data_IF_647805545549
#
_entry.id   IF_647805545549
#
_cell.length_a   1.000
_cell.length_b   1.000
_cell.length_c   1.000
_cell.angle_alpha   90.00
_cell.angle_beta   90.00
_cell.angle_gamma   90.00
#
_symmetry.space_group_name_H-M   'P 1'
#
loop_
_entity.id
_entity.type
_entity.pdbx_description
1 polymer ?
#
# COMPACT_ATOMS: atom_id res chain seq x y z
N UNK A 1 -2.84 14.41 2.14
CA UNK A 1 -4.14 14.69 0.35
C UNK A 1 -4.34 16.00 0.59
N UNK A 2 -4.49 17.10 -0.44
CA UNK A 2 -4.65 18.47 -0.43
C UNK A 2 -6.59 17.78 -0.79
N UNK A 3 -7.45 18.20 -0.21
CA UNK A 3 -8.79 17.85 -0.04
C UNK A 3 -9.23 18.89 -1.26
N UNK A 4 -8.76 20.13 -2.19
CA UNK A 4 -9.57 20.54 -3.11
C UNK A 4 -10.08 22.01 -2.78
N UNK A 5 -11.01 22.41 -3.66
CA UNK A 5 -11.55 23.96 -3.45
C UNK A 5 -12.28 24.32 -2.38
N UNK A 6 -12.92 22.87 -1.98
CA UNK A 6 -14.25 22.59 -1.30
C UNK A 6 -13.26 21.94 -0.03
N UNK A 7 -12.40 22.07 0.66
CA UNK A 7 -11.87 21.36 1.72
C UNK A 7 -11.96 21.75 2.99
N UNK A 8 -12.56 23.13 2.96
CA UNK A 8 -13.17 23.85 4.23
C UNK A 8 -14.46 23.21 4.58
N UNK A 9 -15.23 23.31 3.68
CA UNK A 9 -16.74 22.38 4.11
C UNK A 9 -16.80 21.10 4.19
N UNK A 10 -15.75 20.11 3.53
CA UNK A 10 -15.82 18.81 3.30
C UNK A 10 -15.45 18.52 4.82
N UNK A 11 -14.43 19.23 5.45
CA UNK A 11 -13.61 19.18 6.72
C UNK A 11 -15.03 19.64 7.74
N UNK A 12 -15.63 20.06 7.73
CA UNK A 12 -16.27 20.94 8.73
C UNK A 12 -17.37 19.69 8.59
N UNK A 13 -18.26 19.54 7.48
CA UNK A 13 -19.25 18.61 7.63
C UNK A 13 -18.61 16.98 8.04
N UNK A 14 -17.61 16.65 7.91
CA UNK A 14 -16.86 15.26 8.44
C UNK A 14 -16.86 15.79 10.13
N UNK A 15 -16.50 16.94 10.78
CA UNK A 15 -16.51 17.30 12.41
C UNK A 15 -17.76 17.49 12.89
N UNK A 16 -18.41 18.49 12.19
CA UNK A 16 -19.86 18.21 12.72
C UNK A 16 -20.96 17.12 12.56
N UNK A 17 -20.82 16.08 11.93
CA UNK A 17 -21.11 14.68 11.51
C UNK A 17 -22.31 15.35 10.84
N UNK A 18 -21.94 15.92 9.26
CA UNK A 18 -23.57 16.00 8.46
C UNK A 18 -22.81 15.38 7.33
N UNK A 19 -21.54 14.33 7.56
CA UNK A 19 -21.00 13.20 6.41
C UNK A 19 -19.93 12.78 7.66
N UNK A 20 -19.57 11.36 7.29
CA UNK A 20 -19.08 10.34 7.93
C UNK A 20 -17.63 9.86 7.09
N UNK A 21 -16.73 9.56 7.74
CA UNK A 21 -15.42 9.22 7.02
C UNK A 21 -15.52 8.02 6.49
N UNK A 22 -15.50 7.55 5.05
CA UNK A 22 -15.39 6.11 4.92
C UNK A 22 -13.99 6.12 4.00
N UNK A 23 -13.57 6.72 3.28
CA UNK A 23 -12.16 6.83 2.29
C UNK A 23 -11.04 5.82 3.46
N UNK A 24 -10.41 5.06 2.62
CA UNK A 24 -8.92 4.60 2.92
C UNK A 24 -8.24 5.39 2.25
N UNK A 25 -6.45 5.48 3.33
CA UNK A 25 -5.48 5.94 2.17
C UNK A 25 -4.69 4.94 1.44
N UNK A 26 -4.53 5.37 0.25
CA UNK A 26 -3.91 4.59 -0.98
C UNK A 26 -2.52 4.62 -0.72
N UNK A 27 -2.20 4.69 0.34
CA UNK A 27 -0.33 4.84 0.68
C UNK A 27 -0.04 4.88 2.01
N UNK A 28 1.13 3.88 1.89
CA UNK A 28 1.73 4.11 3.70
C UNK A 28 2.53 5.15 4.31
N UNK A 29 2.01 5.79 5.00
CA UNK A 29 2.45 7.29 5.95
C UNK A 29 3.68 6.47 6.71
N UNK A 30 5.12 6.87 6.75
CA UNK A 30 6.21 6.27 7.37
C UNK A 30 6.01 6.82 8.28
N UNK A 31 6.75 6.34 9.74
CA UNK A 31 7.27 7.27 10.94
C UNK A 31 8.22 8.25 10.47
N UNK A 32 9.24 8.47 9.68
CA UNK A 32 10.03 9.32 8.86
C UNK A 32 10.31 8.76 7.32
N UNK A 33 10.58 10.25 6.63
CA UNK A 33 10.69 10.27 5.60
C UNK A 33 11.95 9.32 4.80
N UNK A 34 13.34 9.13 5.65
CA UNK A 34 14.31 7.93 5.64
C UNK A 34 13.57 6.56 5.66
N UNK A 35 12.54 6.16 6.43
CA UNK A 35 11.60 4.61 6.28
C UNK A 35 11.52 4.51 4.88
N UNK A 36 11.40 5.27 3.68
CA UNK A 36 11.05 5.03 2.74
C UNK A 36 12.58 4.68 1.78
N UNK A 37 13.22 3.26 1.16
CA UNK A 37 13.35 2.98 0.58
C UNK A 37 14.26 4.00 -0.77
N UNK A 38 13.25 4.84 -1.35
CA UNK A 38 13.54 5.64 -2.11
C UNK A 38 14.10 7.09 -1.87
N UNK A 39 14.48 7.15 -0.32
CA UNK A 39 14.99 8.67 -0.34
C UNK A 39 16.38 8.63 -0.11
N UNK A 40 16.56 7.71 -0.61
CA UNK A 40 18.44 7.22 -0.44
C UNK A 40 19.08 7.41 -2.05
N UNK A 41 17.79 7.52 -2.70
CA UNK A 41 17.88 7.31 -3.96
C UNK A 41 17.58 9.20 -4.82
N UNK A 42 16.60 9.43 -4.16
CA UNK A 42 16.34 11.21 -4.20
C UNK A 42 17.54 12.32 -4.22
N UNK A 43 17.59 12.66 -5.48
CA UNK A 43 19.16 14.09 -5.63
C UNK A 43 19.06 14.71 -4.78
N UNK A 44 18.00 15.13 -4.11
CA UNK A 44 18.13 16.11 -3.01
C UNK A 44 18.99 16.09 -2.05
N UNK A 45 19.93 17.10 -1.84
CA UNK A 45 20.83 17.39 -0.80
C UNK A 45 21.37 16.69 0.45
N UNK A 46 21.19 15.29 0.33
CA UNK A 46 20.96 14.39 1.68
C UNK A 46 22.72 13.82 1.42
N UNK A 47 22.75 14.46 2.85
CA UNK A 47 24.32 13.91 3.17
C UNK A 47 23.88 12.47 3.84
N UNK A 48 24.55 12.02 3.30
CA UNK A 48 24.80 10.13 3.88
C UNK A 48 24.44 9.67 4.67
N UNK A 49 24.22 10.03 6.23
CA UNK A 49 24.18 9.99 7.43
C UNK A 49 22.43 10.68 8.02
N UNK A 50 21.61 10.47 6.70
CA UNK A 50 20.15 10.65 7.52
C UNK A 50 19.89 12.21 7.73
N UNK A 51 20.52 13.26 7.26
CA UNK A 51 20.40 14.81 7.75
C UNK A 51 19.96 15.33 6.32
N UNK A 52 19.07 15.95 6.10
CA UNK A 52 19.15 17.12 5.10
C UNK A 52 20.19 18.17 5.39
N UNK A 53 21.19 18.95 4.37
CA UNK A 53 21.90 19.47 4.27
C UNK A 53 21.18 20.95 4.05
N UNK A 54 20.14 22.13 4.84
CA UNK A 54 19.49 23.34 4.57
C UNK A 54 20.35 24.42 3.38
N UNK A 55 21.63 23.85 3.56
CA UNK A 55 22.96 25.10 2.91
C UNK A 55 23.10 24.28 1.95
N UNK A 56 23.04 23.04 1.46
CA UNK A 56 23.07 22.64 0.19
C UNK A 56 22.71 23.35 -1.49
N UNK A 57 22.89 24.21 -1.97
CA UNK A 57 22.92 25.18 -3.07
C UNK A 57 23.00 24.23 -4.40
N UNK A 58 22.01 24.63 -5.43
CA UNK A 58 21.95 23.37 -6.13
C UNK A 58 22.79 24.28 -7.73
N UNK A 59 23.88 25.16 -6.95
CA UNK A 59 25.01 25.62 -7.43
C UNK A 59 26.20 25.19 -7.23
N UNK A 60 26.99 25.21 -8.26
CA UNK A 60 28.64 24.36 -7.73
C UNK A 60 29.52 25.55 -7.71
N UNK A 61 29.46 25.93 -6.52
CA UNK A 61 30.24 26.97 -5.81
C UNK A 61 31.43 26.37 -5.04
N UNK A 62 32.45 26.39 -5.52
CA UNK A 62 33.64 26.04 -6.19
C UNK A 62 34.41 25.96 -4.48
N UNK A 63 34.34 27.33 -4.11
CA UNK A 63 34.06 28.06 -2.92
C UNK A 63 33.82 27.59 -1.42
N UNK A 64 32.42 27.73 -1.53
CA UNK A 64 31.76 26.81 -0.52
C UNK A 64 32.02 25.66 -0.22
N UNK A 65 32.51 24.42 -1.32
CA UNK A 65 33.56 23.36 -0.87
C UNK A 65 34.60 23.49 -0.61
N UNK A 66 35.53 24.64 -0.59
CA UNK A 66 36.88 24.55 -0.29
C UNK A 66 36.96 25.31 1.33
N UNK A 67 35.58 26.31 0.93
CA UNK A 67 35.31 26.04 3.40
C UNK A 67 35.66 25.06 3.91
N UNK A 68 34.52 24.41 2.97
CA UNK A 68 34.22 23.09 3.91
C UNK A 68 35.01 22.27 4.41
N UNK A 69 35.92 21.84 3.27
CA UNK A 69 37.59 21.29 3.31
C UNK A 69 38.25 21.74 4.30
N UNK A 70 38.16 23.00 4.57
CA UNK A 70 39.46 23.42 5.33
C UNK A 70 38.72 23.47 6.84
N UNK A 71 37.72 23.20 6.77
CA UNK A 71 36.83 22.87 8.27
C UNK A 71 36.90 21.12 8.18
N UNK A 72 38.03 20.30 7.70
CA UNK A 72 37.74 19.02 8.52
C UNK A 72 36.56 18.25 7.19
N UNK A 73 35.47 19.18 7.17
CA UNK A 73 34.30 19.01 6.36
C UNK A 73 34.52 18.28 4.73
N UNK A 74 34.70 16.73 4.57
CA UNK A 74 34.80 16.37 3.50
C UNK A 74 33.91 16.63 2.46
N UNK A 75 34.62 16.61 1.07
CA UNK A 75 33.96 16.86 -0.09
C UNK A 75 32.40 16.04 0.02
N UNK A 76 31.24 16.69 0.16
CA UNK A 76 29.99 16.47 -0.29
C UNK A 76 29.89 15.89 -1.68
N UNK A 77 29.71 15.08 -2.29
CA UNK A 77 29.71 14.25 -3.39
C UNK A 77 28.09 14.79 -3.61
N UNK A 78 28.00 15.91 -4.37
CA UNK A 78 26.79 16.13 -4.63
C UNK A 78 26.16 14.82 -5.46
N UNK A 79 24.90 14.74 -5.33
CA UNK A 79 24.28 13.10 -6.18
C UNK A 79 24.04 14.32 -7.65
N UNK A 80 24.25 13.36 -8.31
CA UNK A 80 23.80 13.74 -9.58
C UNK A 80 22.20 13.91 -9.96
N UNK A 81 21.95 15.40 -10.00
CA UNK A 81 20.19 15.72 -9.81
C UNK A 81 19.96 15.77 -11.44
N UNK A 82 20.13 15.20 -12.58
CA UNK A 82 19.70 15.06 -13.71
C UNK A 82 19.25 13.81 -14.02
N UNK A 83 19.30 12.83 -13.04
CA UNK A 83 18.49 11.55 -13.29
C UNK A 83 18.46 10.60 -11.66
N UNK A 84 16.92 10.13 -11.65
CA UNK A 84 16.76 9.29 -10.42
C UNK A 84 16.55 8.02 -10.55
N UNK A 85 17.74 7.08 -9.91
CA UNK A 85 17.52 5.34 -10.17
C UNK A 85 16.63 5.12 -8.90
N UNK A 86 15.25 3.87 -9.80
CA UNK A 86 14.64 3.42 -9.28
C UNK A 86 15.03 2.13 -8.85
N UNK A 87 15.78 2.01 -7.39
CA UNK A 87 16.82 0.58 -7.14
C UNK A 87 15.77 -0.04 -6.11
N UNK A 88 14.36 0.32 -6.29
CA UNK A 88 13.33 -0.59 -5.24
C UNK A 88 12.93 -1.74 -5.71
N UNK A 89 12.60 -1.50 -6.99
CA UNK A 89 12.26 -2.56 -7.72
C UNK A 89 10.59 -2.74 -7.20
N UNK A 90 10.07 -4.22 -6.78
CA UNK A 90 8.56 -3.98 -6.22
C UNK A 90 8.46 -3.82 -4.94
N UNK A 91 9.25 -3.17 -4.14
CA UNK A 91 9.61 -2.43 -3.07
C UNK A 91 9.08 -1.18 -2.62
N UNK A 92 8.10 -1.28 -3.04
CA UNK A 92 7.41 0.15 -3.16
C UNK A 92 6.40 0.39 -2.00
N UNK A 93 5.91 1.53 -1.51
CA UNK A 93 5.12 1.53 -0.16
C UNK A 93 4.32 0.32 0.56
N UNK A 94 3.82 -0.29 0.98
CA UNK A 94 2.97 -1.08 1.94
C UNK A 94 3.88 -2.35 1.82
N UNK A 95 3.89 -2.92 0.24
CA UNK A 95 4.88 -4.01 -0.27
C UNK A 95 6.09 -4.12 0.45
N UNK A 96 6.83 -2.82 1.21
CA UNK A 96 7.87 -2.53 1.46
C UNK A 96 7.52 -3.06 2.67
N UNK A 97 7.37 -1.61 3.44
CA UNK A 97 7.30 -2.11 4.99
C UNK A 97 6.21 -2.98 5.51
N UNK A 98 5.21 -3.76 5.00
CA UNK A 98 4.44 -5.13 5.45
C UNK A 98 5.52 -6.60 5.64
N UNK A 99 6.34 -6.40 4.56
CA UNK A 99 7.59 -7.78 4.27
C UNK A 99 8.42 -7.57 5.24
N UNK A 100 9.06 -6.06 5.57
CA UNK A 100 10.39 -6.25 6.31
C UNK A 100 9.77 -5.74 7.96
N UNK A 101 8.15 -5.96 7.90
CA UNK A 101 7.72 -5.54 9.29
C UNK A 101 8.10 -4.42 10.04
N UNK A 102 8.46 -3.17 9.03
CA UNK A 102 8.83 -1.81 9.46
C UNK A 102 7.37 -1.17 10.24
N UNK A 103 7.59 -0.54 11.16
CA UNK A 103 6.26 0.27 11.96
C UNK A 103 6.43 1.75 10.71
N UNK A 104 4.96 1.70 10.77
CA UNK A 104 4.68 3.34 9.87
C UNK A 104 3.44 3.63 11.16
N UNK A 105 3.15 5.00 10.46
CA UNK A 105 2.30 6.42 11.45
C UNK A 105 1.05 5.89 10.78
N UNK A 106 0.38 5.33 9.70
CA UNK A 106 -0.44 4.89 9.11
C UNK A 106 -0.07 3.84 8.06
N UNK A 107 -0.74 2.49 8.23
CA UNK A 107 -0.76 1.32 7.04
C UNK A 107 -1.81 1.86 5.70
N UNK A 108 -1.46 1.41 4.41
CA UNK A 108 -2.15 1.32 3.62
C UNK A 108 -3.41 0.79 3.86
N UNK A 109 -4.24 1.32 3.08
CA UNK A 109 -5.86 0.67 3.37
C UNK A 109 -6.61 1.47 4.88
N UNK A 110 -5.42 2.03 5.54
CA UNK A 110 -6.31 2.83 6.57
C UNK A 110 -7.23 3.90 6.51
N UNK A 111 -8.33 3.98 7.48
CA UNK A 111 -9.60 4.47 7.39
C UNK A 111 -10.15 4.60 8.54
N UNK A 112 -11.16 6.12 9.05
CA UNK A 112 -11.59 6.15 10.01
C UNK A 112 -13.21 6.23 9.60
N UNK A 113 -14.34 5.62 10.46
CA UNK A 113 -15.33 5.59 10.72
C UNK A 113 -15.80 6.09 11.75
N UNK A 114 -17.46 6.62 11.57
CA UNK A 114 -18.03 7.17 13.15
C UNK A 114 -18.75 5.61 13.40
N UNK A 115 -18.52 4.61 13.12
CA UNK A 115 -19.52 2.90 13.37
C UNK A 115 -18.36 2.01 13.29
N UNK A 116 -18.38 0.91 13.63
CA UNK A 116 -18.11 -0.33 13.71
C UNK A 116 -18.28 -1.32 12.64
N UNK A 117 -17.66 -2.14 12.15
CA UNK A 117 -18.10 -3.35 11.05
C UNK A 117 -17.39 -4.72 11.48
N UNK A 118 -18.08 -5.52 11.44
CA UNK A 118 -17.98 -7.04 11.11
C UNK A 118 -17.77 -7.43 10.17
N UNK A 119 -16.42 -8.53 9.98
CA UNK A 119 -16.29 -9.44 8.90
C UNK A 119 -16.65 -10.53 9.07
N UNK A 120 -17.80 -11.53 8.52
CA UNK A 120 -18.32 -12.45 8.73
C UNK A 120 -18.52 -13.52 7.08
N UNK A 121 -18.37 -14.90 7.60
CA UNK A 121 -18.73 -16.18 6.58
C UNK A 121 -17.93 -15.79 5.08
N UNK A 122 -16.81 -15.34 5.12
CA UNK A 122 -15.71 -15.21 4.39
C UNK A 122 -15.43 -16.44 3.40
N UNK A 123 -15.87 -16.71 1.76
CA UNK A 123 -15.30 -17.20 1.49
C UNK A 123 -14.47 -17.37 -0.04
N UNK A 124 -14.24 -18.49 -0.60
CA UNK A 124 -13.09 -18.41 -1.36
C UNK A 124 -13.14 -19.51 -2.57
N UNK A 125 -13.14 -19.32 -3.77
CA UNK A 125 -13.76 -20.27 -4.89
C UNK A 125 -12.51 -19.93 -5.85
N UNK A 126 -12.23 -20.42 -6.87
CA UNK A 126 -11.11 -20.95 -7.66
C UNK A 126 -11.78 -21.58 -9.05
N UNK A 127 -12.66 -20.53 -10.40
CA UNK A 127 -13.16 -21.33 -11.19
C UNK A 127 -12.37 -22.10 -12.52
N UNK A 128 -12.43 -22.66 -13.21
CA UNK A 128 -11.77 -23.96 -13.38
C UNK A 128 -10.76 -23.05 -14.97
N UNK A 129 -11.18 -21.70 -15.24
CA UNK A 129 -10.24 -20.56 -16.01
C UNK A 129 -9.01 -19.77 -14.85
N UNK A 130 -9.17 -20.59 -13.76
CA UNK A 130 -8.32 -19.85 -12.76
C UNK A 130 -8.62 -18.26 -11.88
N UNK A 131 -9.78 -17.78 -12.76
CA UNK A 131 -10.62 -17.31 -12.09
C UNK A 131 -10.83 -17.03 -9.93
N UNK A 132 -10.61 -16.21 -9.46
CA UNK A 132 -10.93 -16.48 -7.65
C UNK A 132 -12.22 -15.34 -7.62
N UNK A 133 -12.78 -15.91 -7.02
CA UNK A 133 -14.40 -15.24 -6.36
C UNK A 133 -13.97 -15.70 -4.92
N UNK A 134 -13.56 -14.42 -3.84
CA UNK A 134 -13.68 -14.08 -2.95
C UNK A 134 -15.06 -13.68 -2.28
N UNK A 135 -15.86 -13.30 -1.32
CA UNK A 135 -16.75 -13.14 -0.75
C UNK A 135 -16.37 -13.14 0.90
N UNK A 136 -17.33 -12.11 1.52
CA UNK A 136 -17.49 -11.93 2.65
C UNK A 136 -18.79 -10.91 2.88
N UNK A 137 -19.56 -11.05 4.05
CA UNK A 137 -20.48 -10.26 4.38
C UNK A 137 -20.00 -9.03 6.02
N UNK A 138 -20.19 -8.16 5.61
CA UNK A 138 -20.20 -6.84 5.96
C UNK A 138 -21.47 -6.36 7.01
N UNK A 139 -21.18 -6.26 8.18
CA UNK A 139 -22.12 -5.83 9.31
C UNK A 139 -21.61 -4.89 9.68
N UNK A 140 -22.61 -3.63 9.80
CA UNK A 140 -22.57 -2.57 10.46
C UNK A 140 -23.11 -3.04 11.91
N UNK A 141 -21.74 -2.88 12.85
CA UNK A 141 -21.96 -2.84 14.69
C UNK A 141 -21.90 -2.15 15.55
N UNK A 142 -21.98 -0.82 14.69
CA UNK A 142 -22.17 0.46 15.51
C UNK A 142 -23.28 1.07 15.87
N UNK A 143 -23.34 2.56 16.14
CA UNK A 143 -24.55 3.29 16.23
C UNK A 143 -24.91 3.92 14.98
N UNK A 144 -23.96 4.26 14.54
CA UNK A 144 -24.46 5.19 13.03
C UNK A 144 -24.13 4.90 11.81
N UNK A 145 -24.99 4.96 10.56
CA UNK A 145 -25.13 4.92 9.55
C UNK A 145 -23.34 4.89 9.07
N UNK A 146 -22.75 4.03 8.29
CA UNK A 146 -21.49 4.02 7.19
C UNK A 146 -21.37 2.96 5.89
N UNK A 147 -20.10 3.39 5.60
CA UNK A 147 -19.75 2.02 4.37
C UNK A 147 -18.37 1.90 5.40
N UNK A 148 -18.15 0.30 4.21
CA UNK A 148 -17.30 0.19 4.99
C UNK A 148 -16.47 -0.71 3.44
N UNK A 149 -14.73 -0.22 3.00
CA UNK A 149 -14.12 -0.76 1.66
C UNK A 149 -13.56 -2.10 2.14
N UNK A 150 -13.52 -3.19 1.87
CA UNK A 150 -13.46 -4.29 1.94
C UNK A 150 -12.20 -4.31 0.83
N UNK A 151 -10.66 -5.08 1.52
CA UNK A 151 -9.38 -4.88 0.84
C UNK A 151 -9.40 -6.36 0.58
N UNK A 152 -9.04 -7.17 -0.32
CA UNK A 152 -8.37 -8.15 -0.75
C UNK A 152 -6.84 -8.44 -0.83
N UNK A 153 -6.84 -8.65 -0.36
CA UNK A 153 -4.51 -9.20 -0.32
C UNK A 153 -4.67 -10.47 -0.66
N UNK A 154 -3.53 -10.84 -0.85
CA UNK A 154 -2.96 -12.19 -1.73
C UNK A 154 -1.86 -12.56 -1.31
N UNK A 155 -1.45 -13.39 -0.55
CA UNK A 155 -0.32 -14.03 -0.57
C UNK A 155 0.14 -14.85 -1.64
N UNK A 156 0.95 -14.77 -2.14
CA UNK A 156 1.96 -16.31 -3.33
C UNK A 156 2.25 -17.19 -2.77
N UNK A 157 2.44 -18.32 -3.55
CA UNK A 157 3.17 -19.26 -3.11
C UNK A 157 4.96 -18.95 -3.32
N UNK A 158 5.57 -19.30 -2.09
CA UNK A 158 7.14 -19.63 -2.10
C UNK A 158 7.64 -20.04 -2.97
N UNK A 159 9.49 -19.94 -2.97
CA UNK A 159 9.93 -20.73 -4.40
C UNK A 159 9.79 -20.13 -6.25
N UNK A 160 9.20 -19.40 -6.32
CA UNK A 160 9.12 -18.53 -7.69
C UNK A 160 9.91 -16.93 -7.55
N UNK A 161 9.31 -16.52 -8.36
CA UNK A 161 9.81 -14.90 -8.13
C UNK A 161 9.64 -14.18 -6.66
N UNK A 162 10.73 -13.52 -6.62
CA UNK A 162 10.14 -12.98 -5.37
C UNK A 162 9.33 -11.85 -5.11
N UNK A 163 8.33 -12.20 -3.94
CA UNK A 163 7.02 -11.43 -3.93
C UNK A 163 7.25 -10.55 -2.52
N UNK A 164 6.16 -9.55 -2.21
CA UNK A 164 5.94 -8.82 -1.08
C UNK A 164 5.10 -9.94 -0.07
N UNK A 165 4.95 -9.90 1.00
CA UNK A 165 4.33 -10.88 1.90
C UNK A 165 2.68 -11.02 1.49
N UNK A 166 2.53 -9.63 0.92
CA UNK A 166 1.28 -9.54 0.61
C UNK A 166 1.09 -8.98 -0.29
N UNK A 167 0.05 -8.58 -1.42
CA UNK A 167 -0.78 -7.70 -2.71
C UNK A 167 -1.76 -7.60 -2.47
N UNK A 168 -2.60 -6.46 -3.11
CA UNK A 168 -3.58 -6.08 -2.87
C UNK A 168 -3.90 -6.31 -3.96
N UNK A 169 -5.44 -7.23 -4.26
CA UNK A 169 -5.87 -7.83 -5.39
C UNK A 169 -7.23 -7.38 -5.93
N UNK A 170 -7.99 -7.15 -4.78
CA UNK A 170 -9.25 -6.33 -4.99
C UNK A 170 -9.83 -5.78 -3.96
N UNK A 171 -10.53 -4.88 -4.31
CA UNK A 171 -11.48 -4.28 -3.08
C UNK A 171 -12.65 -3.63 -3.53
N UNK A 172 -13.90 -3.86 -2.16
CA UNK A 172 -15.36 -3.55 -3.00
C UNK A 172 -15.47 -2.64 -1.69
N UNK A 173 -16.38 -1.91 -1.87
CA UNK A 173 -16.88 -0.80 -0.95
C UNK A 173 -18.31 -0.99 -0.96
N UNK A 174 -19.36 -0.92 0.54
CA UNK A 174 -20.37 -1.32 0.67
C UNK A 174 -21.37 -0.11 0.28
N UNK A 175 -22.98 -0.63 0.42
CA UNK A 175 -23.68 0.50 0.47
C UNK A 175 -23.53 1.28 1.79
N UNK A 176 -24.51 2.29 2.08
CA UNK A 176 -24.44 2.60 2.82
C UNK A 176 -25.43 1.40 3.98
N UNK A 177 -24.69 1.14 5.32
CA UNK A 177 -25.05 0.61 6.14
C UNK A 177 -25.59 1.04 7.55
N UNK A 178 -27.17 0.68 7.64
CA UNK A 178 -27.97 1.52 9.10
C UNK A 178 -26.69 0.71 10.48
N UNK A 179 -27.04 0.51 11.47
CA UNK A 179 -26.98 -0.01 12.65
C UNK A 179 -27.71 -1.32 12.21
N UNK A 180 -26.79 -2.60 12.80
CA UNK A 180 -27.61 -3.98 12.23
C UNK A 180 -27.41 -4.37 10.90
N UNK A 181 -27.18 -4.04 9.96
CA UNK A 181 -27.71 -4.29 8.75
C UNK A 181 -26.30 -4.57 7.94
N UNK A 182 -26.52 -5.58 6.82
CA UNK A 182 -25.14 -6.44 6.46
C UNK A 182 -25.75 -6.10 4.87
N UNK A 183 -23.97 -6.73 4.15
CA UNK A 183 -24.01 -6.60 3.00
C UNK A 183 -22.97 -7.54 2.79
N UNK A 184 -23.47 -8.24 1.82
CA UNK A 184 -22.20 -9.51 1.21
C UNK A 184 -21.81 -8.74 0.03
N UNK A 185 -20.25 -8.70 0.07
CA UNK A 185 -19.66 -8.25 -0.73
C UNK A 185 -19.11 -9.53 -1.70
N UNK A 186 -18.68 -9.27 -3.02
CA UNK A 186 -17.94 -10.47 -4.01
C UNK A 186 -16.82 -9.60 -4.32
N UNK A 187 -15.74 -9.91 -4.48
CA UNK A 187 -14.26 -9.51 -4.93
C UNK A 187 -14.07 -10.74 -6.14
N UNK A 188 -13.43 -10.26 -7.42
CA UNK A 188 -13.37 -11.61 -8.25
C UNK A 188 -11.98 -10.98 -8.52
N UNK A 189 -11.21 -11.61 -8.44
CA UNK A 189 -9.42 -11.61 -9.65
C UNK A 189 -9.37 -12.56 -10.44
N UNK A 190 -9.00 -12.25 -11.21
CA UNK A 190 -8.92 -13.05 -12.43
C UNK A 190 -6.97 -13.62 -12.70
N UNK A 191 -7.18 -14.55 -13.45
CA UNK A 191 -5.74 -14.80 -13.35
C UNK A 191 -4.22 -13.70 -13.28
N UNK A 192 -4.93 -13.24 -14.53
CA UNK A 192 -4.25 -11.85 -14.70
C UNK A 192 -3.31 -11.10 -13.47
N UNK A 193 -4.64 -10.61 -12.77
CA UNK A 193 -4.34 -9.87 -11.47
C UNK A 193 -3.70 -10.77 -10.95
N UNK A 194 -3.37 -11.91 -10.62
CA UNK A 194 -2.77 -12.75 -9.68
C UNK A 194 -1.15 -12.80 -10.33
N UNK A 195 -0.86 -12.28 -11.51
CA UNK A 195 0.43 -12.39 -12.16
C UNK A 195 1.13 -11.22 -11.70
N UNK A 196 3.00 -11.72 -11.90
CA UNK A 196 3.90 -10.91 -11.27
C UNK A 196 4.48 -11.23 -12.85
N UNK A 197 5.13 -9.82 -13.30
CA UNK A 197 6.23 -9.73 -14.34
C UNK A 197 7.71 -10.48 -13.89
N UNK A 198 8.19 -11.20 -15.18
CA UNK A 198 9.58 -12.16 -14.85
C UNK A 198 10.07 -11.57 -16.15
N UNK A 199 11.33 -10.23 -15.20
CA UNK A 199 12.10 -10.06 -16.44
C UNK A 199 13.39 -10.89 -17.34
N UNK A 200 13.00 -12.42 -16.72
CA UNK A 200 14.10 -13.38 -17.49
C UNK A 200 13.41 -13.68 -18.71
N UNK A 201 12.03 -13.97 -18.83
CA UNK A 201 11.27 -14.45 -19.66
C UNK A 201 10.42 -13.33 -20.39
N UNK A 202 10.61 -11.89 -20.19
CA UNK A 202 9.58 -10.86 -20.26
C UNK A 202 8.01 -11.26 -20.40
N UNK A 203 7.58 -12.12 -19.14
CA UNK A 203 6.22 -12.76 -19.47
C UNK A 203 5.77 -11.98 -17.63
N UNK A 204 4.33 -11.91 -17.82
CA UNK A 204 3.63 -11.86 -16.46
C UNK A 204 3.13 -13.28 -16.46
N UNK A 205 3.20 -13.82 -15.20
CA UNK A 205 3.16 -15.48 -14.56
C UNK A 205 2.71 -15.52 -13.88
N UNK A 206 1.75 -16.03 -13.43
CA UNK A 206 0.62 -16.46 -12.06
C UNK A 206 1.50 -17.98 -11.82
N UNK A 207 2.38 -18.22 -10.89
CA UNK A 207 2.64 -19.41 -10.13
C UNK A 207 1.05 -20.39 -10.31
N UNK A 208 1.14 -21.98 -10.36
CA UNK A 208 0.77 -22.87 -9.34
C UNK A 208 0.78 -22.84 -8.06
N UNK A 209 -0.12 -23.48 -6.99
CA UNK A 209 0.68 -23.43 -5.99
C UNK A 209 -0.74 -23.08 -4.84
N UNK A 210 0.10 -23.14 -3.89
CA UNK A 210 -1.22 -22.41 -2.23
C UNK A 210 -1.11 -21.18 -1.99
N UNK A 211 -2.00 -20.06 -2.72
CA UNK A 211 -2.13 -18.77 -2.17
C UNK A 211 -3.14 -18.71 -0.76
N UNK A 212 -2.45 -17.14 -0.50
CA UNK A 212 -3.65 -17.15 0.78
C UNK A 212 -4.41 -15.91 0.44
N UNK A 213 -5.87 -15.86 0.69
CA UNK A 213 -6.56 -14.32 0.31
C UNK A 213 -6.91 -13.99 1.76
N UNK A 214 -6.29 -12.87 2.34
CA UNK A 214 -6.69 -11.68 3.46
C UNK A 214 -7.65 -11.06 2.86
N UNK A 215 -8.80 -10.93 3.60
CA UNK A 215 -9.73 -9.69 3.91
C UNK A 215 -9.76 -8.83 5.27
N UNK A 216 -8.88 -7.77 4.62
CA UNK A 216 -8.95 -6.78 5.73
C UNK A 216 -9.61 -5.19 5.26
N UNK A 217 -9.36 -4.34 5.99
CA UNK A 217 -9.79 -3.10 6.60
C UNK A 217 -8.65 -1.85 6.30
N UNK A 218 -7.63 -2.96 5.89
CA UNK A 218 -6.45 -2.36 5.95
C UNK A 218 -5.53 -3.39 5.72
N UNK A 219 -3.98 -3.53 4.98
CA UNK A 219 -2.99 -3.85 5.03
C UNK A 219 -2.88 -4.62 6.44
N UNK A 220 -2.67 -3.99 7.60
CA UNK A 220 -2.42 -3.92 9.24
C UNK A 220 -3.62 -4.80 9.85
N UNK A 221 -4.80 -4.42 9.32
CA UNK A 221 -5.95 -4.88 10.03
C UNK A 221 -7.05 -5.83 9.30
N UNK A 222 -5.69 -7.66 8.98
CA UNK A 222 -6.61 -8.52 8.50
C UNK A 222 -8.04 -9.38 9.56
N UNK A 223 -9.41 -9.27 8.80
CA UNK A 223 -9.61 -9.74 9.27
C UNK A 223 -10.47 -11.23 9.79
N UNK A 224 -10.10 -11.49 8.39
CA UNK A 224 -10.19 -13.31 7.95
C UNK A 224 -8.87 -13.58 6.77
N UNK A 225 -8.83 -15.01 6.63
CA UNK A 225 -7.76 -15.10 6.25
C UNK A 225 -8.15 -16.72 5.96
N UNK A 226 -8.31 -16.68 4.07
CA UNK A 226 -8.67 -18.39 3.60
C UNK A 226 -8.14 -19.00 2.77
N UNK A 227 -6.92 -19.79 2.55
CA UNK A 227 -6.29 -20.75 1.75
C UNK A 227 -7.16 -20.65 -0.07
N UNK A 228 -6.38 -20.78 -0.59
CA UNK A 228 -6.75 -21.21 -2.20
C UNK A 228 -5.85 -21.78 -3.03
N UNK A 229 -6.09 -22.84 -3.93
CA UNK A 229 -5.29 -23.12 -5.00
C UNK A 229 -5.59 -22.92 -6.42
N UNK A 230 -4.40 -22.54 -7.10
CA UNK A 230 -3.94 -22.51 -8.58
C UNK A 230 -3.42 -23.54 -8.93
N UNK A 231 -4.58 -23.96 -9.38
CA UNK A 231 -3.87 -25.77 -10.18
C UNK A 231 -3.08 -25.85 -11.20
N UNK A 232 -2.98 -24.73 -12.16
CA UNK A 232 -2.08 -24.93 -13.48
C UNK A 232 -1.43 -22.89 -13.09
N UNK A 233 -0.09 -22.80 -13.21
CA UNK A 233 0.32 -21.64 -13.66
C UNK A 233 0.07 -21.10 -15.35
N UNK A 234 0.14 -19.96 -15.67
CA UNK A 234 -0.29 -19.27 -17.02
C UNK A 234 0.74 -18.28 -16.92
N UNK A 235 0.85 -17.72 -18.32
CA UNK A 235 2.10 -16.85 -18.77
C UNK A 235 1.33 -16.09 -19.71
N UNK A 236 1.56 -14.48 -19.86
CA UNK A 236 1.02 -13.59 -20.80
C UNK A 236 1.60 -12.76 -21.49
#
# INVERSE_FOLDING_TARGET
WTPGQEGGYTVADVLCGASYPSGKLPMTFPVTYFDIPSSFNFPFDYVGDGSMNPFASNEEDESTNELLAMFGMGRVKKPNVDYTEYKEGIWVGYRYFSTVGKNVSYPFGYGLSYTAFTYSKPAVKVAKDGTVTATVTVTNTGSFAGKEAVQLYVTAPDGGLVKPACELRAFAKTRELKPGESQTLTLTVDPYTLASFNEETSAWETAAGAYTAHFGASVADIRASLPFKVAKAQSW
#
